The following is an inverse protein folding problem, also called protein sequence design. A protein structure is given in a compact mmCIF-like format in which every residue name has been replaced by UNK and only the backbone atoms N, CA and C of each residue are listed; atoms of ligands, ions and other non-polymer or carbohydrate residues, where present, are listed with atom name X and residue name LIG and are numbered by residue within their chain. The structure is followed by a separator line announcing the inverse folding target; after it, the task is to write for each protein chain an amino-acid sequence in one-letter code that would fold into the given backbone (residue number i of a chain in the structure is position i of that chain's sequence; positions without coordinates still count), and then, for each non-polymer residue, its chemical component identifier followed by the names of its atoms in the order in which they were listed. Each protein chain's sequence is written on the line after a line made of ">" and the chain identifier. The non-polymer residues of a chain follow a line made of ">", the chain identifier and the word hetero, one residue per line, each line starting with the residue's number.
data_IF_483017448486
#
_entry.id   IF_483017448486
#
_cell.length_a   1.000
_cell.length_b   1.000
_cell.length_c   1.000
_cell.angle_alpha   90.00
_cell.angle_beta   90.00
_cell.angle_gamma   90.00
#
_symmetry.space_group_name_H-M   'P 1'
#
loop_
_entity.id
_entity.type
_entity.pdbx_description
1 polymer ?
#
# COMPACT_ATOMS: atom_id res chain seq x y z
N UNK A 1 6.22 -62.16 37.91
CA UNK A 1 6.43 -63.50 37.55
C UNK A 1 5.08 -64.13 37.88
N UNK A 2 4.53 -65.09 36.70
CA UNK A 2 3.09 -66.04 36.93
C UNK A 2 3.53 -67.45 36.32
N UNK A 3 3.02 -67.89 36.21
CA UNK A 3 2.64 -69.60 36.30
C UNK A 3 1.48 -69.97 35.95
N UNK A 4 1.40 -70.43 34.66
CA UNK A 4 0.45 -70.89 33.97
C UNK A 4 -0.03 -72.44 33.43
N UNK A 5 -1.02 -73.01 33.33
CA UNK A 5 -0.89 -74.04 32.58
C UNK A 5 -1.83 -74.05 31.23
N UNK A 6 -0.82 -74.33 30.11
CA UNK A 6 -0.84 -74.02 29.32
C UNK A 6 -1.33 -75.45 28.03
N UNK A 7 -2.06 -75.31 27.31
CA UNK A 7 -2.16 -76.94 26.49
C UNK A 7 -1.96 -76.62 24.93
N UNK A 8 -0.61 -77.47 24.33
CA UNK A 8 -0.07 -77.14 23.43
C UNK A 8 0.15 -78.50 23.05
N UNK A 9 -0.91 -78.61 21.55
CA UNK A 9 -0.66 -79.80 20.88
C UNK A 9 -0.84 -81.28 21.49
N UNK A 10 -2.13 -81.01 22.42
CA UNK A 10 -2.86 -81.81 23.61
C UNK A 10 -2.53 -81.94 24.57
N UNK A 11 -0.69 -81.48 24.89
CA UNK A 11 0.22 -81.77 25.98
C UNK A 11 -0.13 -80.09 27.16
N UNK A 12 0.08 -80.83 28.18
CA UNK A 12 0.30 -79.37 29.19
C UNK A 12 1.61 -79.37 29.70
N UNK A 13 1.84 -78.06 29.65
CA UNK A 13 2.57 -77.14 29.82
C UNK A 13 2.44 -76.58 30.73
N UNK A 14 3.28 -76.22 32.09
CA UNK A 14 3.88 -74.93 32.83
C UNK A 14 4.55 -73.88 32.02
N UNK A 15 4.23 -72.68 31.82
CA UNK A 15 4.45 -71.64 31.44
C UNK A 15 5.18 -70.71 32.25
N UNK A 16 6.56 -70.03 32.26
CA UNK A 16 6.80 -69.70 33.23
C UNK A 16 6.86 -67.96 33.03
N UNK A 17 6.80 -67.08 33.28
CA UNK A 17 6.97 -65.47 32.63
C UNK A 17 6.71 -64.33 33.77
N UNK A 18 7.33 -63.39 33.21
CA UNK A 18 7.38 -61.96 33.56
C UNK A 18 6.14 -61.01 33.28
N UNK A 19 5.24 -61.73 32.15
CA UNK A 19 4.17 -60.69 32.00
C UNK A 19 3.11 -61.37 32.60
N UNK A 20 1.34 -61.11 32.00
CA UNK A 20 0.44 -61.43 32.98
C UNK A 20 -0.25 -62.93 31.79
N UNK A 21 -1.28 -63.25 33.20
CA UNK A 21 -1.58 -64.52 32.53
C UNK A 21 -2.28 -64.87 31.25
N UNK A 22 -2.97 -63.58 30.70
CA UNK A 22 -3.45 -63.29 29.28
C UNK A 22 -2.60 -63.53 28.60
N UNK A 23 -1.44 -62.95 28.31
CA UNK A 23 -0.66 -63.04 27.79
C UNK A 23 -0.03 -63.87 27.44
N UNK A 24 0.40 -65.01 28.41
CA UNK A 24 0.74 -65.93 28.45
C UNK A 24 0.30 -67.13 27.98
N UNK A 25 -1.23 -67.36 27.85
CA UNK A 25 -2.36 -67.57 27.49
C UNK A 25 -2.29 -67.56 26.32
N UNK A 26 -2.09 -66.57 25.84
CA UNK A 26 -2.29 -66.04 24.44
C UNK A 26 -1.31 -66.63 23.61
N UNK A 27 0.39 -66.56 24.24
CA UNK A 27 1.55 -67.19 23.78
C UNK A 27 1.28 -68.72 23.51
N UNK A 28 0.44 -69.27 24.41
CA UNK A 28 0.67 -70.58 24.53
C UNK A 28 -1.00 -71.41 22.97
N UNK A 29 -1.68 -70.45 22.81
CA UNK A 29 -2.77 -70.74 21.96
C UNK A 29 -2.11 -70.51 20.67
N UNK A 30 -1.02 -69.15 20.08
CA UNK A 30 -0.59 -68.38 19.33
C UNK A 30 0.13 -69.84 18.95
N UNK A 31 1.42 -70.81 19.37
CA UNK A 31 2.15 -71.51 19.14
C UNK A 31 1.24 -72.79 19.14
N UNK A 32 0.41 -72.92 19.83
CA UNK A 32 -0.69 -74.54 19.59
C UNK A 32 -1.60 -74.13 18.16
N UNK A 33 -1.85 -72.82 17.76
CA UNK A 33 -2.46 -73.06 16.61
C UNK A 33 -1.67 -72.98 15.33
N UNK A 34 -0.34 -72.54 15.76
CA UNK A 34 0.72 -72.87 14.61
C UNK A 34 1.13 -74.06 14.43
N UNK A 35 1.16 -75.06 15.53
CA UNK A 35 1.66 -76.08 15.07
C UNK A 35 0.22 -77.00 14.44
N UNK A 36 -1.19 -76.80 14.95
CA UNK A 36 -2.41 -77.09 14.14
C UNK A 36 -2.62 -76.87 12.95
N UNK A 37 -2.11 -75.29 12.99
CA UNK A 37 -2.65 -75.21 11.05
C UNK A 37 -1.52 -76.09 10.42
N UNK A 38 0.04 -76.53 10.74
CA UNK A 38 0.66 -77.32 9.98
C UNK A 38 0.64 -78.17 9.93
N UNK A 39 -0.01 -79.03 11.14
CA UNK A 39 -0.58 -80.77 11.12
C UNK A 39 -1.62 -80.86 10.15
N UNK A 40 -2.80 -79.34 9.90
CA UNK A 40 -3.91 -79.61 9.03
C UNK A 40 -3.64 -79.66 7.74
N UNK A 41 -2.65 -78.71 7.25
CA UNK A 41 -1.69 -78.14 5.74
C UNK A 41 -1.27 -79.64 5.67
N UNK A 42 -0.29 -80.19 6.19
CA UNK A 42 -0.05 -81.39 5.98
C UNK A 42 -0.42 -82.81 6.76
N UNK A 43 -1.20 -83.69 6.65
CA UNK A 43 -1.91 -84.88 7.35
C UNK A 43 -0.89 -85.84 7.51
N UNK A 44 0.37 -86.02 6.69
CA UNK A 44 1.13 -87.18 7.24
C UNK A 44 2.47 -86.33 8.03
N UNK A 45 2.91 -85.17 8.33
CA UNK A 45 3.56 -84.84 9.12
C UNK A 45 3.40 -85.39 10.54
N UNK A 46 4.89 -85.98 10.92
CA UNK A 46 4.21 -86.13 12.64
C UNK A 46 4.31 -85.33 14.07
N UNK A 47 3.96 -85.40 15.05
CA UNK A 47 3.63 -84.14 15.68
C UNK A 47 5.10 -83.82 15.96
N UNK A 48 6.63 -84.26 16.10
CA UNK A 48 7.69 -83.95 16.71
C UNK A 48 8.15 -83.01 15.18
N UNK A 49 7.99 -83.54 14.23
CA UNK A 49 8.22 -82.83 13.15
C UNK A 49 7.22 -81.55 12.98
N UNK A 50 6.09 -81.63 12.78
CA UNK A 50 5.17 -80.24 13.11
C UNK A 50 5.51 -79.08 14.03
N UNK A 51 6.12 -79.44 15.50
CA UNK A 51 6.55 -78.89 16.48
C UNK A 51 8.16 -78.05 15.84
N UNK A 52 8.92 -78.85 15.51
CA UNK A 52 10.03 -78.09 14.90
C UNK A 52 9.73 -77.32 13.75
N UNK A 53 8.84 -77.58 12.67
CA UNK A 53 8.51 -76.78 11.85
C UNK A 53 7.87 -75.27 12.34
N UNK A 54 7.09 -75.75 12.83
CA UNK A 54 6.00 -74.51 13.95
C UNK A 54 7.56 -73.77 14.79
N UNK A 55 8.30 -74.05 14.96
CA UNK A 55 9.88 -73.28 16.02
C UNK A 55 10.41 -72.34 15.27
N UNK A 56 10.94 -73.24 13.37
CA UNK A 56 11.71 -72.57 12.56
C UNK A 56 10.98 -71.03 12.19
N UNK A 57 9.34 -71.37 11.59
CA UNK A 57 8.22 -70.84 11.30
C UNK A 57 8.21 -69.72 12.46
N UNK A 58 8.43 -69.64 13.34
CA UNK A 58 8.43 -68.82 14.69
C UNK A 58 9.57 -67.76 14.57
N UNK A 59 10.73 -68.47 14.72
CA UNK A 59 12.37 -68.13 14.59
C UNK A 59 11.92 -67.31 13.42
N UNK A 60 11.79 -67.13 12.05
CA UNK A 60 11.72 -66.98 10.99
C UNK A 60 10.60 -65.11 11.02
N UNK A 61 9.47 -65.55 11.33
CA UNK A 61 9.26 -64.12 12.00
C UNK A 61 9.44 -63.23 12.84
N UNK A 62 10.25 -63.85 13.82
CA UNK A 62 10.95 -62.49 14.54
C UNK A 62 12.12 -62.03 14.30
N UNK A 63 12.61 -62.64 13.31
CA UNK A 63 14.09 -62.56 12.38
C UNK A 63 13.66 -61.20 11.23
N UNK A 64 12.61 -61.19 10.60
CA UNK A 64 11.99 -61.04 9.97
C UNK A 64 11.29 -59.08 10.83
N UNK A 65 10.95 -59.53 11.57
CA UNK A 65 9.61 -58.78 12.15
C UNK A 65 11.33 -57.60 12.84
N UNK A 66 12.17 -58.29 13.69
CA UNK A 66 13.23 -57.72 14.10
C UNK A 66 14.15 -56.85 12.92
N UNK A 67 14.17 -57.04 11.71
CA UNK A 67 14.44 -56.64 10.51
C UNK A 67 13.56 -55.23 9.88
N UNK A 68 12.12 -55.35 10.04
CA UNK A 68 11.43 -54.59 9.40
C UNK A 68 11.21 -53.54 10.85
N UNK A 69 11.91 -53.83 11.84
CA UNK A 69 11.43 -53.01 13.22
C UNK A 69 12.95 -52.10 13.17
N UNK A 70 14.01 -52.53 12.42
CA UNK A 70 15.43 -51.63 12.45
C UNK A 70 14.94 -51.12 11.50
N UNK A 71 14.71 -51.22 10.10
CA UNK A 71 14.14 -50.21 9.29
C UNK A 71 13.21 -49.32 9.45
N UNK A 72 12.13 -49.48 9.80
CA UNK A 72 10.87 -48.66 10.68
C UNK A 72 11.99 -47.14 11.68
N UNK A 73 12.85 -48.05 12.62
CA UNK A 73 13.38 -47.12 13.58
C UNK A 73 14.41 -46.07 12.98
N UNK A 74 15.55 -46.59 11.52
CA UNK A 74 16.22 -46.03 11.25
C UNK A 74 15.42 -44.35 9.97
N UNK A 75 14.35 -45.25 9.29
CA UNK A 75 13.62 -44.12 8.98
C UNK A 75 12.72 -43.35 9.89
N UNK A 76 12.34 -43.87 10.85
CA UNK A 76 11.66 -42.34 11.84
C UNK A 76 12.95 -41.80 12.53
N UNK A 77 14.26 -42.26 12.96
CA UNK A 77 15.22 -41.43 13.02
C UNK A 77 15.49 -40.16 11.82
N UNK A 78 15.41 -40.32 10.42
CA UNK A 78 16.07 -39.92 9.45
C UNK A 78 14.81 -38.46 9.34
N UNK A 79 13.35 -39.25 9.83
CA UNK A 79 12.38 -38.33 9.56
C UNK A 79 12.07 -36.67 10.74
N UNK A 80 13.35 -38.08 12.23
CA UNK A 80 13.46 -36.77 12.94
C UNK A 80 14.02 -35.83 12.73
N UNK A 81 15.13 -36.18 12.41
CA UNK A 81 15.83 -35.14 11.97
C UNK A 81 15.91 -34.19 11.24
N UNK A 82 15.20 -34.59 9.94
CA UNK A 82 14.74 -33.97 8.73
C UNK A 82 13.65 -32.72 9.20
N UNK A 83 12.41 -33.66 9.87
CA UNK A 83 11.93 -32.59 11.20
C UNK A 83 12.44 -31.51 11.88
N UNK A 84 13.85 -31.38 12.61
CA UNK A 84 14.48 -30.76 13.04
C UNK A 84 14.79 -29.90 12.62
N UNK A 85 15.71 -29.95 10.86
CA UNK A 85 16.40 -29.16 10.23
C UNK A 85 15.08 -27.92 9.86
N UNK A 86 14.04 -28.75 9.28
CA UNK A 86 12.89 -28.20 8.93
C UNK A 86 12.17 -27.08 10.00
N UNK A 87 12.18 -27.51 11.13
CA UNK A 87 11.72 -26.08 12.45
C UNK A 87 12.59 -24.85 12.21
N UNK A 88 14.10 -25.40 12.13
CA UNK A 88 15.27 -24.74 12.35
C UNK A 88 15.28 -23.56 11.39
N UNK A 89 14.49 -23.85 10.14
CA UNK A 89 14.68 -23.61 8.99
C UNK A 89 13.35 -22.20 8.66
N UNK A 90 12.13 -23.01 9.82
CA UNK A 90 11.54 -22.21 9.71
C UNK A 90 11.53 -21.10 10.68
N UNK A 91 11.73 -21.30 11.19
CA UNK A 91 12.46 -20.29 12.30
C UNK A 91 13.12 -19.09 12.16
N UNK A 92 14.42 -19.44 11.32
CA UNK A 92 14.93 -18.37 10.64
C UNK A 92 14.29 -17.52 9.41
N UNK A 93 13.50 -18.21 8.68
CA UNK A 93 12.62 -17.50 7.64
C UNK A 93 11.17 -16.63 8.63
N UNK A 94 10.86 -17.08 9.91
CA UNK A 94 9.92 -16.08 10.10
C UNK A 94 10.89 -14.88 10.86
N UNK A 95 12.17 -14.99 11.75
CA UNK A 95 12.66 -13.77 11.83
C UNK A 95 13.35 -12.83 10.67
N UNK A 96 13.46 -13.99 9.62
CA UNK A 96 14.09 -12.50 8.10
C UNK A 96 12.81 -12.27 8.17
N UNK A 97 11.65 -12.50 7.93
CA UNK A 97 10.15 -11.88 7.80
C UNK A 97 9.95 -10.98 9.08
N UNK A 98 10.13 -11.02 9.80
CA UNK A 98 9.77 -10.20 11.32
C UNK A 98 10.60 -8.66 10.62
N UNK A 99 12.10 -9.37 10.36
CA UNK A 99 13.23 -8.16 10.12
C UNK A 99 12.44 -7.27 9.13
N UNK A 100 12.05 -7.77 7.97
CA UNK A 100 11.56 -7.22 6.92
C UNK A 100 10.32 -6.48 6.72
N UNK A 101 9.56 -6.92 7.60
CA UNK A 101 8.43 -6.44 8.29
C UNK A 101 8.24 -4.99 8.97
N UNK A 102 9.19 -5.15 9.77
CA UNK A 102 9.67 -3.37 10.44
C UNK A 102 10.27 -2.62 9.49
N UNK A 103 11.36 -3.32 8.85
CA UNK A 103 12.24 -2.29 7.93
C UNK A 103 10.65 -1.63 6.99
N UNK A 104 9.72 -2.18 6.62
CA UNK A 104 8.87 -1.51 5.74
C UNK A 104 8.07 -0.56 6.44
N UNK A 105 7.80 -1.09 7.81
CA UNK A 105 7.32 -0.07 9.00
C UNK A 105 8.01 1.43 8.98
N UNK A 106 8.91 1.12 8.81
CA UNK A 106 9.88 1.86 9.49
C UNK A 106 10.38 3.36 8.08
N UNK A 107 10.52 2.73 7.13
CA UNK A 107 10.26 3.35 5.35
C UNK A 107 8.72 3.75 5.42
N UNK A 108 7.72 3.06 6.10
CA UNK A 108 6.32 4.12 6.06
C UNK A 108 6.41 4.91 7.03
N UNK A 109 6.86 4.68 7.71
CA UNK A 109 7.14 6.21 8.75
C UNK A 109 8.15 7.63 8.48
N UNK A 110 9.02 6.71 7.66
CA UNK A 110 10.32 7.42 7.15
C UNK A 110 9.26 8.59 5.84
N UNK A 111 8.29 7.94 5.06
CA UNK A 111 7.98 8.43 3.77
C UNK A 111 6.62 8.93 4.25
N UNK A 112 6.19 9.26 5.93
CA UNK A 112 4.89 10.17 6.32
C UNK A 112 5.58 10.82 7.60
N UNK A 113 6.80 10.83 7.68
CA UNK A 113 7.71 12.10 7.87
C UNK A 113 7.84 13.29 7.36
N UNK A 114 7.09 13.43 6.17
CA UNK A 114 7.25 14.47 4.69
C UNK A 114 6.82 16.01 5.42
N UNK A 115 7.11 16.13 6.86
CA UNK A 115 6.67 17.31 7.08
C UNK A 115 7.71 18.78 6.03
N UNK A 116 7.98 18.40 5.31
CA UNK A 116 8.92 19.33 4.14
C UNK A 116 7.36 18.80 3.09
N UNK A 117 6.80 18.01 2.71
CA UNK A 117 5.60 17.72 1.89
C UNK A 117 4.49 18.85 2.42
N UNK A 118 4.26 18.61 3.85
CA UNK A 118 3.07 19.30 4.41
C UNK A 118 3.52 21.29 4.15
N UNK A 119 4.36 21.10 4.52
CA UNK A 119 4.93 22.34 4.14
C UNK A 119 4.65 23.45 2.86
N UNK A 120 5.31 22.51 2.16
CA UNK A 120 5.40 22.62 0.43
C UNK A 120 3.91 23.23 -0.17
N UNK A 121 3.24 21.82 0.39
CA UNK A 121 1.75 22.45 -0.04
C UNK A 121 1.06 23.24 0.45
N UNK A 122 1.30 23.83 1.86
CA UNK A 122 0.93 25.33 2.73
C UNK A 122 1.38 25.98 1.82
N UNK A 123 2.55 26.30 1.71
CA UNK A 123 3.15 27.24 0.85
C UNK A 123 2.65 27.52 -0.63
N UNK A 124 2.15 26.58 -1.47
CA UNK A 124 1.82 26.38 -2.96
C UNK A 124 0.75 26.98 -2.35
N UNK A 125 -0.47 26.53 -1.75
CA UNK A 125 -1.39 27.31 -1.28
C UNK A 125 -1.37 28.74 -0.88
N UNK A 126 -0.54 28.93 -0.06
CA UNK A 126 -0.53 30.00 -0.01
C UNK A 126 -0.02 31.36 -1.04
N UNK A 127 0.75 30.99 -1.83
CA UNK A 127 1.13 31.35 -3.47
C UNK A 127 -0.22 31.45 -4.10
N UNK A 128 -0.45 30.23 -4.12
CA UNK A 128 -1.99 30.23 -5.27
C UNK A 128 -3.09 31.40 -4.63
N UNK A 129 -3.09 31.42 -3.50
CA UNK A 129 -4.25 32.93 -3.24
C UNK A 129 -3.82 34.41 -3.29
N UNK A 130 -2.59 34.17 -3.14
CA UNK A 130 -2.00 35.77 -3.77
C UNK A 130 -1.93 36.02 -4.97
N UNK A 131 -1.33 34.77 -5.52
CA UNK A 131 -1.93 34.88 -7.44
C UNK A 131 -3.39 35.43 -7.88
N UNK A 132 -4.60 35.00 -7.32
CA UNK A 132 -5.56 34.87 -7.41
C UNK A 132 -6.33 36.78 -6.77
N UNK A 133 -5.79 36.82 -5.67
CA UNK A 133 -5.65 38.24 -5.47
C UNK A 133 -5.09 39.54 -6.46
N UNK A 134 -3.79 38.91 -6.70
CA UNK A 134 -3.20 40.09 -7.90
C UNK A 134 -3.73 40.13 -9.16
N UNK A 135 -3.97 39.46 -9.33
CA UNK A 135 -5.10 38.94 -11.08
C UNK A 135 -6.09 39.56 -10.73
N UNK A 136 -7.09 39.88 -9.83
CA UNK A 136 -8.37 40.62 -9.08
C UNK A 136 -8.06 42.07 -9.51
N UNK A 137 -6.59 42.68 -8.69
CA UNK A 137 -6.36 43.91 -8.40
C UNK A 137 -5.35 44.37 -10.31
N UNK A 138 -4.90 43.79 -11.11
CA UNK A 138 -4.59 43.81 -12.61
C UNK A 138 -5.85 44.07 -13.12
N UNK A 139 -7.09 43.17 -12.98
CA UNK A 139 -8.41 43.41 -13.58
C UNK A 139 -8.71 44.74 -13.33
N UNK A 140 -9.13 44.73 -11.88
CA UNK A 140 -9.43 46.71 -11.33
C UNK A 140 -8.63 47.96 -11.88
N UNK A 141 -6.88 47.67 -11.98
CA UNK A 141 -5.93 48.54 -12.69
C UNK A 141 -6.32 49.13 -13.86
N UNK A 142 -6.36 47.56 -14.99
CA UNK A 142 -6.62 47.26 -16.39
C UNK A 142 -8.34 48.35 -16.55
N UNK A 143 -9.28 48.24 -15.73
CA UNK A 143 -10.39 48.77 -15.43
C UNK A 143 -10.79 50.02 -15.69
N UNK A 144 -10.07 50.55 -14.92
CA UNK A 144 -9.80 52.16 -14.12
C UNK A 144 -8.99 52.78 -15.37
N UNK A 145 -7.91 52.28 -16.06
CA UNK A 145 -7.05 52.67 -17.18
C UNK A 145 -7.93 53.24 -18.13
N UNK A 146 -8.63 51.46 -19.00
CA UNK A 146 -9.39 52.33 -19.47
C UNK A 146 -10.55 53.49 -19.17
N UNK A 147 -10.96 53.61 -18.27
CA UNK A 147 -12.44 54.68 -18.26
C UNK A 147 -11.35 55.58 -17.95
N UNK A 148 -9.95 56.14 -17.50
CA UNK A 148 -8.95 57.22 -17.14
C UNK A 148 -8.86 57.58 -19.15
N UNK A 149 -8.51 56.51 -19.97
CA UNK A 149 -8.11 56.36 -21.27
C UNK A 149 -9.68 57.49 -22.00
N UNK A 150 -10.56 56.97 -22.02
CA UNK A 150 -12.11 57.32 -22.56
C UNK A 150 -12.34 58.53 -21.65
N UNK A 151 -12.14 58.93 -20.33
CA UNK A 151 -12.32 60.43 -20.05
C UNK A 151 -10.83 61.73 -20.41
N UNK A 152 -10.28 60.93 -20.90
CA UNK A 152 -8.87 61.66 -21.38
C UNK A 152 -9.20 62.24 -22.44
N UNK A 153 -9.75 61.27 -23.68
CA UNK A 153 -10.63 61.25 -24.86
C UNK A 153 -11.52 62.19 -24.74
N UNK A 154 -12.45 62.65 -24.07
CA UNK A 154 -13.41 63.47 -23.90
C UNK A 154 -13.16 64.88 -23.67
N UNK A 155 -12.04 65.09 -22.62
CA UNK A 155 -11.42 65.92 -21.98
C UNK A 155 -10.41 67.23 -23.19
N UNK A 156 -10.13 66.11 -24.05
CA UNK A 156 -9.11 66.55 -25.17
C UNK A 156 -10.12 67.20 -26.50
N UNK A 157 -11.13 66.38 -26.91
CA UNK A 157 -12.50 66.79 -28.05
C UNK A 157 -13.13 68.09 -27.23
N UNK A 158 -13.16 68.26 -26.00
CA UNK A 158 -13.68 69.01 -25.15
C UNK A 158 -13.09 70.41 -25.43
N UNK A 159 -11.56 70.42 -25.10
CA UNK A 159 -11.10 71.34 -24.89
C UNK A 159 -10.11 71.89 -26.40
N UNK A 160 -10.60 70.92 -27.33
CA UNK A 160 -10.34 71.25 -28.92
C UNK A 160 -11.34 72.16 -29.35
N UNK A 161 -12.81 71.88 -28.72
CA UNK A 161 -14.06 72.78 -29.22
C UNK A 161 -14.00 73.58 -28.34
N UNK A 162 -13.64 74.32 -26.92
CA UNK A 162 -13.33 75.19 -26.59
C UNK A 162 -12.51 76.31 -27.08
N UNK A 163 -11.23 75.83 -27.74
CA UNK A 163 -10.00 76.48 -28.63
C UNK A 163 -10.94 76.95 -29.65
N UNK A 164 -11.44 76.23 -30.42
CA UNK A 164 -12.13 76.83 -31.34
C UNK A 164 -13.41 77.78 -31.08
N UNK A 165 -14.11 77.60 -30.15
CA UNK A 165 -14.58 78.47 -29.45
C UNK A 165 -14.60 79.78 -29.48
N UNK A 166 -12.95 79.89 -28.37
CA UNK A 166 -12.33 80.57 -28.08
C UNK A 166 -11.65 82.07 -29.76
N UNK A 167 -11.36 80.67 -30.34
CA UNK A 167 -10.49 81.36 -31.75
C UNK A 167 -12.15 82.76 -32.31
N UNK A 168 -12.79 81.92 -32.32
CA UNK A 168 -14.19 82.94 -32.97
C UNK A 168 -14.78 84.17 -32.04
N UNK A 169 -14.62 83.93 -30.87
CA UNK A 169 -15.35 84.93 -29.89
C UNK A 169 -13.76 86.01 -30.36
N UNK A 170 -12.77 85.95 -30.37
CA UNK A 170 -11.63 86.66 -30.60
C UNK A 170 -11.91 87.40 -31.71
N UNK A 171 -12.31 86.58 -32.90
CA UNK A 171 -12.37 87.34 -34.64
C UNK A 171 -13.49 88.09 -34.06
N UNK A 172 -14.60 87.84 -33.45
CA UNK A 172 -15.66 88.70 -33.04
C UNK A 172 -15.41 90.14 -32.39
N UNK A 173 -14.42 90.19 -31.77
CA UNK A 173 -14.09 90.97 -30.66
C UNK A 173 -13.02 91.97 -31.95
N UNK A 174 -12.29 91.33 -32.60
CA UNK A 174 -11.32 92.32 -33.41
C UNK A 174 -12.49 93.09 -34.46
N UNK A 175 -13.68 92.38 -34.84
CA UNK A 175 -14.82 92.79 -35.82
C UNK A 175 -15.03 93.97 -34.89
N UNK A 176 -15.60 93.89 -34.04
CA UNK A 176 -16.47 94.68 -33.09
C UNK A 176 -15.38 96.22 -33.15
N UNK A 177 -13.92 95.62 -32.55
CA UNK A 177 -13.20 96.68 -32.16
C UNK A 177 -12.94 97.59 -33.16
N UNK A 178 -12.95 96.99 -34.68
CA UNK A 178 -12.79 97.92 -35.97
C UNK A 178 -13.65 98.90 -36.50
N UNK A 179 -15.32 98.16 -35.71
CA UNK A 179 -16.42 98.91 -35.67
C UNK A 179 -16.53 100.10 -35.16
N UNK A 180 -15.90 99.78 -33.84
CA UNK A 180 -15.99 101.19 -32.63
C UNK A 180 -14.62 101.55 -32.99
N UNK A 181 -13.48 101.72 -33.56
CA UNK A 181 -12.76 102.44 -34.23
C UNK A 181 -13.11 103.60 -35.12
N UNK A 182 -13.90 102.76 -36.44
CA UNK A 182 -14.17 103.41 -37.38
C UNK A 182 -15.40 104.55 -36.71
N UNK A 183 -15.95 104.35 -36.34
CA UNK A 183 -17.21 105.00 -35.25
C UNK A 183 -16.61 106.03 -34.63
N UNK A 184 -15.20 105.94 -33.88
CA UNK A 184 -14.69 106.90 -33.17
C UNK A 184 -13.83 107.89 -34.35
N UNK A 185 -13.81 107.14 -35.62
CA UNK A 185 -13.21 108.24 -36.29
C UNK A 185 -13.95 109.10 -37.21
N UNK A 186 -15.36 108.25 -37.34
CA UNK A 186 -16.63 109.31 -37.59
C UNK A 186 -16.88 110.37 -36.98
N UNK A 187 -16.75 110.25 -35.52
CA UNK A 187 -17.50 111.00 -34.70
C UNK A 187 -16.05 112.36 -34.37
N UNK A 188 -15.01 112.14 -34.82
CA UNK A 188 -13.89 113.03 -35.32
C UNK A 188 -13.79 113.79 -35.85
N UNK A 189 -14.41 112.89 -37.21
CA UNK A 189 -14.83 113.89 -38.76
C UNK A 189 -15.91 114.76 -38.38
N UNK A 190 -17.06 114.39 -37.54
CA UNK A 190 -18.31 115.46 -37.30
C UNK A 190 -18.03 116.30 -35.92
N UNK A 191 -16.74 116.22 -35.12
CA UNK A 191 -16.88 116.90 -34.33
C UNK A 191 -15.43 118.07 -35.35
N UNK A 192 -14.62 117.67 -36.14
CA UNK A 192 -13.85 118.41 -36.95
C UNK A 192 -14.67 119.70 -37.48
N UNK A 193 -16.04 118.84 -38.50
CA UNK A 193 -16.90 119.69 -38.74
C UNK A 193 -17.34 121.04 -38.08
N UNK A 194 -17.87 120.94 -36.63
CA UNK A 194 -18.22 122.03 -36.19
C UNK A 194 -17.28 122.92 -35.34
N UNK A 195 -16.32 123.02 -35.31
CA UNK A 195 -15.10 123.45 -34.93
C UNK A 195 -14.84 124.15 -36.34
N UNK A 196 -14.98 124.23 -37.93
CA UNK A 196 -14.62 124.41 -39.10
C UNK A 196 -16.10 125.53 -39.32
N UNK A 197 -16.87 125.43 -38.19
CA UNK A 197 -17.65 126.78 -38.29
C UNK A 197 -17.92 127.65 -37.34
N UNK A 198 -16.72 128.08 -36.91
CA UNK A 198 -16.65 129.13 -35.72
C UNK A 198 -15.41 130.28 -36.11
#
# INVERSE_FOLDING_TARGET
>A
MSIITVKINGMEYNLRGEENDEYLQMVGQYVDNKINSLMFKNSKISRPDATILAAINLGDEVFKNKEAYERANENYKMIVKEQKDLISEVEGLKRDLQAAKQENEDFKKASTEDSEIEKLEDEVTYLKEQLELMDQVVQELKKDNQKQMTFNKKLLSENNNLRYEQIARVRQLEQLSHEIEDKNLQLMKSGQLNMRKK
#
